data_IF_995998933327
#
_entry.id   IF_995998933327
#
_cell.length_a   1.000
_cell.length_b   1.000
_cell.length_c   1.000
_cell.angle_alpha   90.00
_cell.angle_beta   90.00
_cell.angle_gamma   90.00
#
_symmetry.space_group_name_H-M   'P 1'
#
loop_
_entity.id
_entity.type
_entity.pdbx_description
1 polymer ?
#
# COMPACT_ATOMS: atom_id res chain seq x y z
N UNK A 1 16.47 9.52 25.88
CA UNK A 1 16.11 8.00 25.89
C UNK A 1 14.86 7.84 26.50
N UNK A 2 13.95 7.64 25.05
CA UNK A 2 12.14 7.45 25.87
C UNK A 2 12.34 6.01 26.41
N UNK A 3 12.00 5.53 27.30
CA UNK A 3 11.48 4.21 27.68
C UNK A 3 10.45 3.82 26.39
N UNK A 4 10.72 2.89 25.74
CA UNK A 4 9.72 1.81 24.90
C UNK A 4 9.23 0.76 25.83
N UNK A 5 8.04 1.31 26.42
CA UNK A 5 7.22 1.19 27.53
C UNK A 5 6.57 -0.37 26.57
N UNK A 6 7.35 -2.04 26.78
CA UNK A 6 6.68 -2.76 26.40
C UNK A 6 5.24 -3.19 26.60
N UNK A 7 4.57 -2.71 25.04
CA UNK A 7 3.03 -3.20 25.53
C UNK A 7 2.60 -5.03 26.04
N UNK A 8 1.93 -4.67 27.40
CA UNK A 8 1.68 -5.53 28.30
C UNK A 8 1.49 -6.76 27.11
N UNK A 9 1.54 -7.82 27.37
CA UNK A 9 1.17 -8.73 26.58
C UNK A 9 -0.39 -9.76 27.34
N UNK A 10 -1.37 -8.58 26.28
CA UNK A 10 -2.80 -8.57 26.85
C UNK A 10 -3.22 -9.86 25.79
N UNK A 11 -4.04 -10.73 26.60
CA UNK A 11 -4.89 -11.85 25.89
C UNK A 11 -5.74 -11.47 24.83
N UNK A 12 -5.65 -11.78 23.87
CA UNK A 12 -7.24 -11.18 22.74
C UNK A 12 -8.12 -12.02 23.28
N UNK A 13 -9.42 -11.53 23.23
CA UNK A 13 -10.61 -12.33 23.88
C UNK A 13 -11.23 -12.70 22.34
N UNK A 14 -11.51 -13.72 22.44
CA UNK A 14 -12.09 -14.74 21.21
C UNK A 14 -12.96 -13.78 20.39
N UNK A 15 -13.79 -12.87 21.13
CA UNK A 15 -14.58 -11.88 20.11
C UNK A 15 -13.60 -10.97 19.66
N UNK A 16 -12.64 -10.28 20.05
CA UNK A 16 -11.91 -9.70 19.42
C UNK A 16 -10.76 -9.97 18.37
N UNK A 17 -10.60 -11.53 18.38
CA UNK A 17 -10.13 -11.91 17.39
C UNK A 17 -11.05 -12.59 16.18
N UNK A 18 -12.01 -12.84 16.59
CA UNK A 18 -13.22 -12.82 15.35
C UNK A 18 -13.42 -11.36 14.82
N UNK A 19 -13.57 -10.86 15.37
CA UNK A 19 -13.61 -9.32 14.34
C UNK A 19 -12.28 -8.83 13.91
N UNK A 20 -11.63 -9.26 14.22
CA UNK A 20 -10.03 -9.07 13.35
C UNK A 20 -10.11 -9.94 12.32
N UNK A 21 -10.06 -11.43 12.34
CA UNK A 21 -9.77 -12.12 11.36
C UNK A 21 -11.48 -11.55 9.95
N UNK A 22 -12.30 -11.02 11.03
CA UNK A 22 -13.60 -10.54 9.72
C UNK A 22 -13.01 -9.49 8.64
N UNK A 23 -12.10 -7.85 9.57
CA UNK A 23 -11.96 -7.29 9.07
C UNK A 23 -10.47 -7.65 7.77
N UNK A 24 -9.28 -8.53 8.33
CA UNK A 24 -8.47 -9.51 7.60
C UNK A 24 -9.13 -9.61 6.33
N UNK A 25 -10.12 -10.72 6.49
CA UNK A 25 -10.70 -11.12 5.44
C UNK A 25 -11.64 -10.38 4.60
N UNK A 26 -12.45 -9.64 5.23
CA UNK A 26 -12.88 -8.96 4.03
C UNK A 26 -11.74 -8.02 2.94
N UNK A 27 -10.61 -7.34 3.92
CA UNK A 27 -9.42 -6.52 3.06
C UNK A 27 -8.82 -7.26 2.45
N UNK A 28 -8.56 -8.89 2.31
CA UNK A 28 -8.19 -9.92 1.88
C UNK A 28 -9.02 -9.77 0.10
N UNK A 29 -10.27 -9.75 0.47
CA UNK A 29 -11.46 -10.06 -0.47
C UNK A 29 -11.76 -8.74 -1.37
N UNK A 30 -11.56 -7.80 -0.57
CA UNK A 30 -11.32 -6.57 -1.20
C UNK A 30 -10.25 -6.28 -2.00
N UNK A 31 -8.83 -6.53 -1.86
CA UNK A 31 -7.85 -6.71 -3.00
C UNK A 31 -8.15 -7.35 -3.80
N UNK A 32 -8.37 -9.22 -3.48
CA UNK A 32 -8.30 -9.88 -4.23
C UNK A 32 -9.50 -9.31 -5.64
N UNK A 33 -10.82 -8.83 -5.21
CA UNK A 33 -12.18 -8.47 -6.31
C UNK A 33 -11.46 -7.40 -7.02
N UNK A 34 -10.31 -6.43 -6.36
CA UNK A 34 -9.31 -5.55 -7.25
C UNK A 34 -8.57 -5.65 -8.22
N UNK A 35 -8.59 -7.08 -7.91
CA UNK A 35 -7.08 -7.53 -9.28
C UNK A 35 -8.09 -8.23 -10.03
N UNK A 36 -9.18 -9.19 -9.79
CA UNK A 36 -9.99 -9.43 -10.69
C UNK A 36 -10.58 -8.52 -11.78
N UNK A 37 -11.08 -7.47 -11.07
CA UNK A 37 -12.01 -6.14 -12.19
C UNK A 37 -10.39 -5.49 -13.01
N UNK A 38 -9.74 -5.31 -12.12
CA UNK A 38 -8.26 -4.73 -12.83
C UNK A 38 -7.52 -5.92 -14.17
N UNK A 39 -7.47 -6.78 -13.84
CA UNK A 39 -6.98 -7.79 -15.04
C UNK A 39 -8.30 -7.45 -15.82
N UNK A 40 -9.97 -7.68 -15.79
CA UNK A 40 -10.98 -7.28 -16.79
C UNK A 40 -10.57 -6.40 -17.56
N UNK A 41 -10.65 -4.80 -16.81
CA UNK A 41 -10.15 -3.79 -17.83
C UNK A 41 -8.85 -3.49 -18.54
N UNK A 42 -7.71 -4.49 -17.94
CA UNK A 42 -6.49 -4.41 -19.06
C UNK A 42 -7.11 -5.41 -20.23
N UNK A 43 -7.50 -6.84 -19.93
CA UNK A 43 -7.99 -8.03 -21.23
C UNK A 43 -8.79 -6.86 -22.17
N UNK A 44 -9.51 -6.34 -21.83
CA UNK A 44 -10.71 -5.55 -22.46
C UNK A 44 -9.99 -4.32 -23.04
N UNK A 45 -8.61 -3.61 -22.62
CA UNK A 45 -8.43 -2.75 -23.64
C UNK A 45 -8.32 -1.42 -23.20
N UNK A 46 -8.90 -1.15 -22.18
CA UNK A 46 -9.64 -0.18 -21.53
C UNK A 46 -8.46 0.76 -20.90
N UNK A 47 -7.19 -0.66 -20.03
CA UNK A 47 -6.42 0.18 -18.99
C UNK A 47 -5.09 -0.18 -20.09
N UNK A 48 -4.16 0.62 -20.25
CA UNK A 48 -3.07 0.38 -20.81
C UNK A 48 -1.76 -0.34 -20.56
N UNK A 49 -1.97 -1.32 -19.21
CA UNK A 49 -1.18 -2.00 -18.66
C UNK A 49 -1.62 -2.40 -17.41
N UNK A 50 -1.48 -3.72 -16.65
CA UNK A 50 -2.06 -3.66 -15.51
C UNK A 50 -1.15 -5.21 -14.64
N UNK A 51 -0.40 -5.15 -13.61
CA UNK A 51 0.34 -5.71 -12.74
C UNK A 51 -0.77 -6.14 -11.53
N UNK A 52 -1.24 -6.92 -11.33
CA UNK A 52 -1.94 -7.50 -9.85
C UNK A 52 -1.43 -8.23 -8.58
N UNK A 53 -1.53 -7.78 -7.57
CA UNK A 53 -0.72 -7.93 -6.18
C UNK A 53 -1.42 -9.38 -5.63
N UNK A 54 -2.45 -10.38 -6.90
CA UNK A 54 -2.99 -11.72 -6.02
C UNK A 54 -2.29 -12.63 -5.47
N UNK A 55 -2.69 -13.84 -4.99
CA UNK A 55 -1.97 -14.58 -4.22
C UNK A 55 -1.13 -14.20 -3.09
N UNK A 56 -1.07 -13.17 -2.97
CA UNK A 56 0.18 -12.36 -1.49
C UNK A 56 -0.90 -11.85 -0.34
N UNK A 57 -1.90 -11.96 -0.50
CA UNK A 57 -3.00 -10.85 0.17
C UNK A 57 -2.88 -11.11 2.06
N UNK A 58 -2.74 -12.59 1.41
CA UNK A 58 -2.18 -12.54 3.98
C UNK A 58 -1.22 -12.81 4.08
N UNK A 59 -0.10 -12.74 3.46
CA UNK A 59 1.12 -12.36 3.53
C UNK A 59 1.57 -10.84 4.16
N UNK A 60 0.69 -10.28 3.30
CA UNK A 60 1.11 -8.72 3.32
C UNK A 60 0.21 -7.82 4.43
N UNK A 61 -0.67 -8.89 4.48
CA UNK A 61 -1.75 -8.32 5.56
C UNK A 61 -0.75 -8.75 6.85
N UNK A 62 -0.69 -9.54 7.05
CA UNK A 62 0.76 -9.99 7.95
C UNK A 62 1.91 -9.08 8.39
N UNK A 63 2.45 -8.70 7.50
CA UNK A 63 3.25 -7.78 7.71
C UNK A 63 3.17 -6.18 8.36
N UNK A 64 1.69 -5.41 7.62
CA UNK A 64 1.13 -4.86 7.85
C UNK A 64 0.81 -4.65 9.35
N UNK A 65 0.38 -5.29 10.01
CA UNK A 65 -0.07 -5.46 11.51
C UNK A 65 1.49 -5.19 12.06
N UNK A 66 2.55 -5.41 11.96
CA UNK A 66 4.06 -5.14 12.30
C UNK A 66 3.82 -3.64 12.01
N UNK A 67 3.62 -2.94 10.80
CA UNK A 67 4.17 -1.35 10.44
C UNK A 67 3.51 -0.77 11.17
N UNK A 68 4.14 0.16 12.00
CA UNK A 68 4.44 1.17 12.89
C UNK A 68 4.43 2.65 12.02
N UNK A 69 3.51 4.09 12.63
CA UNK A 69 4.13 4.95 12.02
C UNK A 69 5.98 5.57 12.21
N UNK A 70 5.96 5.93 10.83
CA UNK A 70 7.52 6.34 10.59
C UNK A 70 8.28 5.05 10.22
N UNK A 71 7.82 4.07 9.76
CA UNK A 71 8.42 2.62 8.99
C UNK A 71 8.06 2.82 7.81
N UNK A 72 9.13 2.49 7.17
CA UNK A 72 9.21 3.13 4.91
C UNK A 72 9.25 1.65 4.84
N UNK A 73 8.88 1.46 3.51
CA UNK A 73 8.71 0.75 2.51
C UNK A 73 9.49 1.15 1.09
N UNK A 74 10.41 0.20 0.92
CA UNK A 74 10.82 0.44 -0.39
C UNK A 74 10.26 -1.01 -0.84
N UNK A 75 9.10 -0.73 -1.64
CA UNK A 75 8.50 -2.09 -2.23
C UNK A 75 8.85 -2.61 -3.60
N UNK A 76 7.42 -3.28 -4.24
CA UNK A 76 7.36 -3.67 -5.92
C UNK A 76 6.23 -3.94 -5.92
N UNK A 77 5.99 -4.12 -7.47
CA UNK A 77 4.77 -3.80 -8.43
C UNK A 77 3.60 -4.76 -7.35
N UNK A 78 3.84 -5.78 -6.73
CA UNK A 78 2.56 -6.48 -6.17
C UNK A 78 1.94 -6.58 -5.10
N UNK A 79 2.86 -5.32 -3.86
CA UNK A 79 2.38 -4.96 -2.85
C UNK A 79 1.12 -4.34 -2.71
N UNK A 80 -0.15 -4.22 -3.91
CA UNK A 80 -1.28 -3.57 -3.61
C UNK A 80 -1.87 -3.44 -1.89
N UNK A 81 -2.20 -5.08 -1.41
CA UNK A 81 -2.70 -5.67 -0.16
C UNK A 81 -2.34 -4.28 1.09
N UNK A 82 -0.59 -4.60 1.19
CA UNK A 82 -0.06 -4.11 1.78
C UNK A 82 -0.15 -2.91 2.00
N UNK A 83 -0.30 -1.62 1.02
CA UNK A 83 -0.64 -0.51 0.68
C UNK A 83 -1.80 0.07 1.34
N UNK A 84 -2.99 -0.82 0.53
CA UNK A 84 -4.51 -1.06 1.26
C UNK A 84 -4.47 -0.84 2.71
N UNK A 85 -3.39 -1.76 3.48
CA UNK A 85 -3.82 -2.38 4.98
C UNK A 85 -2.83 -1.73 5.58
N UNK A 86 -2.52 -0.75 5.02
CA UNK A 86 -1.34 0.49 5.69
C UNK A 86 -2.21 1.88 5.43
N UNK A 87 -3.63 1.88 4.77
CA UNK A 87 -4.09 2.86 4.23
C UNK A 87 -3.75 4.01 3.14
N UNK A 88 -2.65 3.54 2.43
CA UNK A 88 -1.87 4.58 1.49
C UNK A 88 -2.53 3.84 0.05
N UNK A 89 -3.37 2.99 -0.14
CA UNK A 89 -4.31 3.17 -1.22
C UNK A 89 -5.71 2.42 -0.84
N UNK A 90 -6.94 3.51 -1.57
CA UNK A 90 -7.59 2.79 -2.31
C UNK A 90 -7.65 2.22 -2.81
N UNK A 91 -9.62 1.05 -2.93
CA UNK A 91 -9.47 0.80 -4.73
C UNK A 91 -9.58 1.89 -6.08
N UNK A 92 -10.35 2.68 -5.11
CA UNK A 92 -10.35 4.17 -5.86
C UNK A 92 -9.49 4.54 -6.76
N UNK A 93 -8.85 4.73 -6.01
CA UNK A 93 -7.30 5.02 -6.41
C UNK A 93 -6.32 4.34 -6.83
N UNK A 94 -6.61 2.69 -6.88
CA UNK A 94 -5.75 1.92 -7.55
C UNK A 94 -5.97 1.92 -9.01
N UNK A 95 -7.51 1.91 -9.11
CA UNK A 95 -8.40 2.42 -10.65
C UNK A 95 -7.66 3.78 -11.09
N UNK A 96 -7.37 5.37 -10.44
CA UNK A 96 -7.12 6.17 -10.74
C UNK A 96 -6.13 5.97 -11.37
N UNK A 97 -4.91 5.02 -10.76
CA UNK A 97 -3.27 4.92 -11.44
C UNK A 97 -3.71 3.87 -12.41
N UNK A 98 -4.53 2.93 -12.42
CA UNK A 98 -4.60 1.94 -13.77
C UNK A 98 -5.14 2.75 -15.13
N UNK A 99 -5.73 3.85 -14.92
CA UNK A 99 -6.11 4.65 -15.79
C UNK A 99 -5.03 5.71 -16.13
N UNK A 100 -4.23 5.81 -15.53
CA UNK A 100 -3.48 7.55 -15.46
C UNK A 100 -3.66 8.57 -15.33
N UNK A 101 -4.66 8.79 -14.28
CA UNK A 101 -5.23 10.20 -14.07
C UNK A 101 -4.41 10.74 -13.21
N UNK A 102 -4.27 12.01 -14.06
CA UNK A 102 -3.38 13.34 -13.37
C UNK A 102 -4.05 13.91 -12.50
N UNK A 103 -5.27 13.85 -12.08
CA UNK A 103 -5.31 14.34 -10.48
C UNK A 103 -4.61 13.64 -9.58
N UNK A 104 -4.10 14.32 -9.12
CA UNK A 104 -3.21 14.35 -7.51
C UNK A 104 -4.27 13.29 -6.35
N UNK A 105 -5.09 14.30 -6.50
CA UNK A 105 -6.34 13.54 -5.27
C UNK A 105 -6.51 12.57 -5.72
N UNK A 106 -6.71 12.30 -6.80
CA UNK A 106 -7.60 10.93 -7.42
C UNK A 106 -6.19 9.65 -7.62
N UNK A 107 -4.89 10.13 -7.88
CA UNK A 107 -3.96 9.51 -7.82
C UNK A 107 -2.89 10.08 -7.23
N UNK A 108 -2.42 9.95 -6.21
CA UNK A 108 -1.35 10.74 -5.24
C UNK A 108 -0.16 10.51 -5.48
N UNK A 109 -0.10 8.96 -5.47
CA UNK A 109 1.66 8.27 -6.12
C UNK A 109 2.43 8.97 -7.09
N UNK A 110 1.68 9.65 -8.14
CA UNK A 110 2.37 9.92 -9.80
C UNK A 110 1.44 10.78 -9.94
N UNK A 111 0.35 11.17 -9.73
CA UNK A 111 -0.51 11.89 -10.75
C UNK A 111 -0.52 11.25 -12.43
N UNK A 112 -0.36 10.07 -12.52
CA UNK A 112 -0.68 9.29 -13.85
C UNK A 112 0.75 9.21 -14.73
N UNK A 113 2.25 10.32 -14.05
CA UNK A 113 3.24 9.50 -14.59
C UNK A 113 3.69 7.99 -14.50
N UNK A 114 3.61 7.20 -13.68
CA UNK A 114 3.95 6.00 -13.57
C UNK A 114 3.00 5.02 -14.02
N UNK A 115 3.91 3.78 -14.10
CA UNK A 115 2.57 2.67 -14.19
C UNK A 115 1.88 2.09 -13.38
N UNK A 116 0.71 1.91 -13.42
CA UNK A 116 0.10 0.52 -12.47
C UNK A 116 1.09 -0.20 -11.75
N UNK A 117 0.56 -0.50 -10.55
CA UNK A 117 2.02 -0.99 -9.18
C UNK A 117 3.02 -0.26 -9.02
N UNK A 118 3.29 0.99 -9.18
CA UNK A 118 3.99 1.45 -8.61
C UNK A 118 3.54 2.63 -7.64
N UNK A 119 3.43 2.84 -6.46
CA UNK A 119 3.10 2.44 -5.34
C UNK A 119 3.98 3.84 -4.48
N UNK A 120 3.79 5.04 -4.43
CA UNK A 120 4.38 6.00 -3.17
C UNK A 120 3.24 6.59 -2.41
N UNK A 121 4.23 7.42 -0.89
CA UNK A 121 2.98 8.33 -0.33
C UNK A 121 3.62 9.58 -1.01
N UNK A 122 3.09 10.98 -0.69
CA UNK A 122 3.41 12.48 -0.22
C UNK A 122 3.90 12.35 0.73
N UNK A 123 5.36 13.02 0.79
CA UNK A 123 6.08 13.47 1.66
C UNK A 123 6.06 15.02 2.32
N UNK A 124 5.44 15.76 0.83
CA UNK A 124 5.36 17.09 1.10
C UNK A 124 3.93 17.51 0.87
N UNK A 125 3.47 18.69 1.87
CA UNK A 125 2.47 19.57 1.78
C UNK A 125 1.57 20.01 0.67
N UNK A 126 0.47 20.46 0.32
CA UNK A 126 0.24 21.49 -0.61
C UNK A 126 1.38 22.60 -0.84
N UNK A 127 2.08 22.92 0.75
CA UNK A 127 2.63 24.35 0.48
C UNK A 127 4.16 24.08 -0.06
N UNK A 128 4.51 22.48 0.03
CA UNK A 128 6.02 22.04 -0.45
C UNK A 128 6.59 21.43 1.13
N UNK A 129 6.28 22.23 2.20
CA UNK A 129 6.79 21.60 2.96
C UNK A 129 6.80 20.42 3.49
N UNK A 130 7.27 19.92 4.44
CA UNK A 130 7.51 18.82 4.96
C UNK A 130 6.37 18.24 5.79
N UNK A 131 5.83 17.37 6.18
CA UNK A 131 4.78 16.63 6.42
C UNK A 131 5.83 15.48 7.53
N UNK A 132 5.14 15.16 8.64
CA UNK A 132 5.77 14.66 9.89
C UNK A 132 5.76 13.06 9.34
N UNK A 133 6.64 12.76 8.48
CA UNK A 133 7.11 11.44 8.21
C UNK A 133 7.24 10.17 9.04
N UNK A 134 7.25 10.58 10.68
CA UNK A 134 7.66 10.01 11.80
C UNK A 134 6.29 9.39 12.38
N UNK A 135 4.84 10.14 11.63
CA UNK A 135 3.83 10.21 12.28
C UNK A 135 2.45 9.29 11.34
N UNK A 136 3.45 9.07 9.96
CA UNK A 136 2.64 8.24 9.27
C UNK A 136 3.04 6.69 8.15
N UNK A 137 2.56 5.86 7.97
CA UNK A 137 3.38 4.96 7.22
C UNK A 137 3.63 5.83 5.66
N UNK A 138 5.23 5.05 5.39
CA UNK A 138 5.49 5.95 4.46
C UNK A 138 5.98 4.93 3.62
N UNK A 139 6.05 5.07 1.98
CA UNK A 139 6.30 4.54 0.65
C UNK A 139 7.53 5.43 0.08
N UNK A 140 8.25 4.60 -0.39
CA UNK A 140 9.39 5.45 -1.44
C UNK A 140 8.29 5.02 -2.44
N UNK A 141 8.82 5.56 -3.79
CA UNK A 141 8.29 5.53 -4.96
C UNK A 141 8.64 4.13 -5.59
N UNK A 142 8.35 3.13 -5.45
CA UNK A 142 8.37 1.74 -6.42
C UNK A 142 8.64 2.35 -7.62
N UNK A 143 9.82 1.29 -8.26
CA UNK A 143 10.31 1.33 -9.57
C UNK A 143 10.82 0.03 -10.56
N UNK A 144 10.12 0.52 -11.63
CA UNK A 144 10.37 -0.90 -12.29
C UNK A 144 11.31 -1.78 -12.35
N UNK A 145 12.76 -1.33 -12.04
CA UNK A 145 13.94 -2.18 -12.24
C UNK A 145 14.12 -3.37 -10.99
N UNK A 146 13.94 -4.36 -11.42
CA UNK A 146 13.98 -5.54 -10.31
C UNK A 146 14.89 -5.54 -9.72
N UNK A 147 14.78 -5.76 -8.44
CA UNK A 147 15.83 -5.02 -7.40
C UNK A 147 16.59 -3.70 -7.03
N UNK A 148 15.78 -3.14 -7.95
CA UNK A 148 16.55 -1.87 -7.18
C UNK A 148 15.95 -1.01 -6.00
N UNK A 149 15.00 -1.64 -5.92
CA UNK A 149 14.15 -1.29 -4.61
C UNK A 149 15.24 -1.92 -3.42
N UNK A 150 16.30 -3.07 -3.43
CA UNK A 150 16.81 -3.52 -2.52
C UNK A 150 18.15 -2.41 -1.43
N UNK A 151 18.88 -1.55 -2.75
CA UNK A 151 19.78 -0.86 -1.82
C UNK A 151 18.94 0.49 -1.68
N UNK A 152 18.23 0.59 -1.93
CA UNK A 152 17.31 2.12 -1.69
C UNK A 152 16.77 2.24 -0.17
N UNK A 153 16.29 0.16 0.07
CA UNK A 153 15.93 -0.22 1.09
C UNK A 153 16.51 0.49 2.34
N UNK A 154 18.16 -0.24 1.86
CA UNK A 154 19.67 -0.13 2.97
C UNK A 154 19.88 1.44 3.30
N UNK A 155 19.57 2.20 2.38
CA UNK A 155 20.20 3.76 2.36
C UNK A 155 18.82 4.51 3.08
N UNK A 156 17.35 4.33 3.42
CA UNK A 156 16.69 4.73 3.55
C UNK A 156 16.43 4.19 5.68
#
# INVERSE_FOLDING_TARGET
MAKTEASEDREITREELKIEILKDFHLASTSREVSLMGRREVLTGKAKFGILGDGKEIAQIALAKQWRPGDWRSGYYRDQTMMMAVGLLTPEQFFAQLYASADVNLEPASAGRMMNGHYASRTLDENGKWINLTKQPNSSPDISPTAGQMPRLLGL
#
